data_IF_425028699733
#
_entry.id   IF_425028699733
#
_cell.length_a   1.000
_cell.length_b   1.000
_cell.length_c   1.000
_cell.angle_alpha   90.00
_cell.angle_beta   90.00
_cell.angle_gamma   90.00
#
_symmetry.space_group_name_H-M   'P 1'
#
loop_
_entity.id
_entity.type
_entity.pdbx_description
1 polymer ?
#
# COMPACT_ATOMS: atom_id res chain seq x y z
N UNK A 1 9.24 10.57 -13.07
CA UNK A 1 9.92 10.16 -12.18
C UNK A 1 8.62 10.79 -10.78
N UNK A 2 7.37 10.67 -10.60
CA UNK A 2 6.47 11.16 -9.92
C UNK A 2 5.74 9.93 -8.64
N UNK A 3 5.73 8.84 -9.30
CA UNK A 3 4.85 7.87 -9.03
C UNK A 3 5.34 6.67 -8.20
N UNK A 4 6.59 6.42 -8.46
CA UNK A 4 7.34 5.25 -8.02
C UNK A 4 7.90 5.91 -6.28
N UNK A 5 8.73 7.03 -6.43
CA UNK A 5 8.86 7.28 -5.03
C UNK A 5 7.86 7.71 -4.07
N UNK A 6 6.32 7.95 -4.52
CA UNK A 6 5.20 8.03 -3.80
C UNK A 6 5.22 6.56 -2.85
N UNK A 7 5.18 5.83 -3.66
CA UNK A 7 4.94 4.48 -3.24
C UNK A 7 5.88 3.83 -2.41
N UNK A 8 7.64 3.74 -2.57
CA UNK A 8 8.38 3.85 -1.79
C UNK A 8 8.41 4.23 -0.37
N UNK A 9 7.75 5.85 -0.25
CA UNK A 9 7.88 6.04 0.75
C UNK A 9 6.73 5.72 1.84
N UNK A 10 5.44 5.50 0.72
CA UNK A 10 4.39 4.98 1.49
C UNK A 10 4.77 3.26 2.23
N UNK A 11 5.39 2.67 1.57
CA UNK A 11 5.49 1.11 1.85
C UNK A 11 6.74 1.66 3.08
N UNK A 12 7.78 2.17 3.06
CA UNK A 12 8.48 2.41 4.15
C UNK A 12 8.03 2.72 5.38
N UNK A 13 6.93 3.71 5.28
CA UNK A 13 5.85 3.73 6.78
C UNK A 13 5.37 2.99 6.97
N UNK A 14 4.61 1.88 6.07
CA UNK A 14 3.96 0.74 6.57
C UNK A 14 5.22 -0.24 7.21
N UNK A 15 6.07 -0.26 6.40
CA UNK A 15 7.08 -1.25 6.88
C UNK A 15 7.27 -0.91 8.47
N UNK A 16 7.60 0.75 9.14
CA UNK A 16 7.98 0.91 10.08
C UNK A 16 6.52 1.02 11.16
N UNK A 17 5.54 0.38 10.64
CA UNK A 17 4.16 0.82 11.57
C UNK A 17 4.28 -1.14 11.92
N UNK A 18 4.92 -2.00 11.50
CA UNK A 18 4.98 -3.57 11.26
C UNK A 18 4.03 -4.10 10.27
N UNK A 19 2.95 -3.23 9.78
CA UNK A 19 1.80 -3.97 9.26
C UNK A 19 2.92 -4.85 8.25
N UNK A 20 3.17 -5.74 7.92
CA UNK A 20 3.23 -6.68 7.14
C UNK A 20 3.04 -6.40 5.84
N UNK A 21 3.45 -6.71 4.53
CA UNK A 21 3.15 -6.34 3.19
C UNK A 21 2.42 -7.38 2.93
N UNK A 22 2.49 -8.77 3.51
CA UNK A 22 1.16 -9.91 3.50
C UNK A 22 -0.17 -9.69 4.24
N UNK A 23 0.17 -8.30 5.11
CA UNK A 23 -1.04 -8.04 5.57
C UNK A 23 -1.80 -6.97 4.85
N UNK A 24 -1.04 -6.31 3.93
CA UNK A 24 -1.86 -5.78 2.79
C UNK A 24 -2.54 -6.09 1.65
N UNK A 25 -2.04 -7.28 1.26
CA UNK A 25 -2.95 -7.96 0.66
C UNK A 25 -4.40 -8.40 1.19
N UNK A 26 -4.66 -8.31 2.60
CA UNK A 26 -5.73 -8.73 3.29
C UNK A 26 -6.71 -6.87 3.85
N UNK A 27 -6.12 -6.03 3.56
CA UNK A 27 -6.71 -5.02 4.22
C UNK A 27 -7.77 -4.86 2.85
N UNK A 28 -8.74 -4.62 3.21
CA UNK A 28 -10.10 -3.85 2.95
C UNK A 28 -9.87 -2.26 2.43
N UNK A 29 -10.81 -1.96 1.22
CA UNK A 29 -10.68 -0.60 0.67
C UNK A 29 -10.59 0.72 1.49
N UNK A 30 -11.65 0.54 2.57
CA UNK A 30 -11.65 0.76 3.88
C UNK A 30 -10.51 1.66 4.20
N UNK A 31 -9.71 0.20 5.04
CA UNK A 31 -8.59 0.43 5.37
C UNK A 31 -7.21 0.67 5.04
N UNK A 32 -7.46 0.63 3.49
CA UNK A 32 -6.51 1.60 2.82
C UNK A 32 -7.20 3.07 2.79
N UNK A 33 -7.99 3.31 2.51
CA UNK A 33 -8.18 4.54 2.97
C UNK A 33 -7.95 5.54 4.30
N UNK A 34 -7.91 4.49 5.54
CA UNK A 34 -7.39 5.20 7.24
C UNK A 34 -6.06 4.80 6.64
N UNK A 35 -5.19 4.30 5.46
CA UNK A 35 -4.12 4.83 5.22
C UNK A 35 -3.58 5.53 4.52
N UNK A 36 -4.45 6.11 4.22
CA UNK A 36 -4.30 7.64 2.85
C UNK A 36 -3.93 7.03 1.93
N UNK A 37 -4.54 5.81 1.54
CA UNK A 37 -4.25 4.88 0.22
C UNK A 37 -5.93 5.74 -0.50
N UNK A 38 -6.13 7.05 -0.84
CA UNK A 38 -7.16 7.36 -1.43
C UNK A 38 -7.67 6.85 -2.52
N UNK A 39 -6.63 6.55 -3.75
CA UNK A 39 -7.00 6.44 -5.22
C UNK A 39 -6.94 5.16 -5.33
N UNK A 40 -7.93 4.65 -6.53
CA UNK A 40 -8.06 3.92 -6.85
C UNK A 40 -7.03 2.74 -7.39
N UNK A 41 -6.56 3.96 -8.36
CA UNK A 41 -4.61 3.23 -8.96
C UNK A 41 -3.93 2.44 -7.88
N UNK A 42 -4.07 3.39 -6.94
CA UNK A 42 -3.26 3.36 -5.53
C UNK A 42 -3.28 1.68 -5.03
N UNK A 43 -4.58 1.79 -4.30
CA UNK A 43 -5.25 0.82 -4.03
C UNK A 43 -4.94 -0.95 -4.80
N UNK A 44 -5.15 -0.37 -6.40
CA UNK A 44 -4.90 -1.11 -7.00
C UNK A 44 -3.36 -2.12 -7.42
N UNK A 45 -2.78 -0.85 -7.53
CA UNK A 45 -0.90 -0.77 -7.57
C UNK A 45 -0.13 -2.17 -6.59
N UNK A 46 -1.13 -1.70 -5.01
CA UNK A 46 -0.66 -2.21 -3.58
C UNK A 46 -1.01 -3.68 -3.76
N UNK A 47 -2.07 -3.79 -3.66
CA UNK A 47 -3.18 -5.19 -4.15
C UNK A 47 -1.90 -6.16 -5.20
N UNK A 48 -1.70 -5.34 -6.55
CA UNK A 48 -0.96 -6.01 -7.18
C UNK A 48 0.43 -6.20 -6.75
N UNK A 49 1.17 -5.43 -5.74
CA UNK A 49 2.54 -5.41 -5.89
C UNK A 49 2.37 -6.62 -4.18
N UNK A 50 1.16 -6.60 -3.30
CA UNK A 50 1.06 -7.40 -2.20
C UNK A 50 1.31 -8.77 -2.34
N UNK A 51 0.57 -9.13 -3.51
CA UNK A 51 0.32 -10.16 -4.22
C UNK A 51 1.53 -11.03 -4.59
N UNK A 52 2.55 -10.33 -5.29
CA UNK A 52 3.91 -10.63 -6.45
C UNK A 52 4.50 -10.37 -4.97
N UNK A 53 4.68 -10.17 -3.66
CA UNK A 53 5.75 -10.33 -2.59
C UNK A 53 5.44 -11.20 -1.17
#
# INVERSE_FOLDING_TARGET
>A
EGTDHYYQNFLNEFKSQQVSVKHLSKLSDKELEQCRVNTIGARRTLHDYAENF
#
